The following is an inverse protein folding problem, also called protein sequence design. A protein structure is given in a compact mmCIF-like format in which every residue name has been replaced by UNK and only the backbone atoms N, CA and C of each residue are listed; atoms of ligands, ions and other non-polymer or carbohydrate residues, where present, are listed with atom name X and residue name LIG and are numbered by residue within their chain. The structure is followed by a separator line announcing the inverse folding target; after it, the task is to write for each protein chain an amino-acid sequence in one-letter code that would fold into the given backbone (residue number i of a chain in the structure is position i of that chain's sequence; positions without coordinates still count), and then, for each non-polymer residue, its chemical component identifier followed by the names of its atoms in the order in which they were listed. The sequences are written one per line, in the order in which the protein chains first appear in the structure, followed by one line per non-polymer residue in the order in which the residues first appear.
data_IF_183210223266
#
_entry.id   IF_183210223266
#
_cell.length_a   1.000
_cell.length_b   1.000
_cell.length_c   1.000
_cell.angle_alpha   90.00
_cell.angle_beta   90.00
_cell.angle_gamma   90.00
#
_symmetry.space_group_name_H-M   'P 1'
#
loop_
_entity.id
_entity.type
_entity.pdbx_description
1 polymer ?
#
# COMPACT_ATOMS: atom_id res chain seq x y z
N UNK A 1 -21.28 45.74 2.05
CA UNK A 1 -20.86 44.68 2.10
C UNK A 1 -20.12 44.36 1.31
N UNK A 2 -18.51 44.43 1.01
CA UNK A 2 -17.44 44.56 0.29
C UNK A 2 -17.31 42.96 -0.39
N UNK A 3 -17.84 42.57 -1.33
CA UNK A 3 -17.74 41.04 -2.11
C UNK A 3 -15.78 40.61 -1.85
N UNK A 4 -15.38 40.36 -1.35
CA UNK A 4 -14.23 40.32 -1.45
C UNK A 4 -14.05 39.08 -3.29
N UNK A 5 -13.27 39.73 -3.43
CA UNK A 5 -12.78 39.64 -5.13
C UNK A 5 -12.11 38.25 -5.09
N UNK A 6 -12.37 36.93 -5.06
CA UNK A 6 -11.48 35.92 -5.21
C UNK A 6 -10.55 35.91 -6.25
N UNK A 7 -8.62 36.05 -5.86
CA UNK A 7 -8.12 35.95 -7.23
C UNK A 7 -7.96 34.62 -7.18
N UNK A 8 -7.18 34.56 -8.56
CA UNK A 8 -7.06 32.99 -9.18
C UNK A 8 -5.87 32.52 -8.41
N UNK A 9 -4.70 33.23 -8.18
CA UNK A 9 -3.98 33.02 -7.20
C UNK A 9 -4.18 32.17 -5.78
N UNK A 10 -5.27 32.55 -5.85
CA UNK A 10 -5.87 31.93 -4.54
C UNK A 10 -6.59 30.58 -5.01
N UNK A 11 -7.08 30.29 -5.83
CA UNK A 11 -7.90 28.92 -6.32
C UNK A 11 -6.95 27.97 -6.53
N UNK A 12 -5.33 28.96 -7.44
CA UNK A 12 -4.49 27.94 -7.54
C UNK A 12 -3.73 27.33 -6.44
N UNK A 13 -3.59 27.97 -5.46
CA UNK A 13 -3.27 27.23 -3.62
C UNK A 13 -4.15 26.70 -2.96
N UNK A 14 -5.69 26.85 -3.56
CA UNK A 14 -6.53 26.00 -2.66
C UNK A 14 -6.21 24.54 -3.71
N UNK A 15 -6.19 24.34 -4.83
CA UNK A 15 -5.75 23.05 -5.39
C UNK A 15 -4.57 22.37 -5.43
N UNK A 16 -3.31 23.32 -4.88
CA UNK A 16 -2.31 23.01 -4.51
C UNK A 16 -1.96 22.25 -3.29
N UNK A 17 -2.88 22.93 -1.90
CA UNK A 17 -3.20 21.90 -1.12
C UNK A 17 -4.02 21.30 -0.84
N UNK A 18 -4.79 21.16 -1.96
CA UNK A 18 -6.10 19.86 -1.90
C UNK A 18 -4.77 18.67 -2.16
N UNK A 19 -4.11 18.87 -3.45
CA UNK A 19 -2.89 17.58 -3.96
C UNK A 19 -2.12 17.15 -3.19
N UNK A 20 -1.40 18.24 -2.38
CA UNK A 20 -0.25 18.01 -1.27
C UNK A 20 -1.13 17.22 0.04
N UNK A 21 -2.01 17.47 -0.01
CA UNK A 21 -3.00 16.92 1.30
C UNK A 21 -3.44 15.37 1.19
N UNK A 22 -3.94 15.35 0.18
CA UNK A 22 -3.87 14.02 -0.83
C UNK A 22 -3.16 12.97 -0.81
N UNK A 23 -1.88 14.03 -1.27
CA UNK A 23 -0.33 12.82 -1.50
C UNK A 23 0.18 12.46 0.44
N UNK A 24 -0.15 13.60 1.61
CA UNK A 24 0.00 13.25 2.88
C UNK A 24 -0.91 12.15 3.00
N UNK A 25 -2.14 12.17 2.91
CA UNK A 25 -2.75 10.94 3.54
C UNK A 25 -2.40 9.94 2.55
N UNK A 26 -2.23 9.53 1.31
CA UNK A 26 -1.73 8.58 1.46
C UNK A 26 -0.71 8.10 1.56
N UNK A 27 0.92 8.66 1.68
CA UNK A 27 2.07 8.60 2.01
C UNK A 27 1.71 8.52 3.81
N UNK A 28 1.07 8.80 4.16
CA UNK A 28 1.30 8.79 5.62
C UNK A 28 0.50 7.42 6.18
N UNK A 29 -0.74 7.08 5.33
CA UNK A 29 -1.12 5.85 4.89
C UNK A 29 -0.20 4.65 5.25
N UNK A 30 0.56 4.71 3.76
CA UNK A 30 1.32 3.79 3.46
C UNK A 30 2.62 3.63 4.34
N UNK A 31 3.19 4.42 4.97
CA UNK A 31 4.46 4.74 6.11
C UNK A 31 4.09 3.71 7.07
N UNK A 32 2.51 3.61 7.60
CA UNK A 32 1.96 2.74 8.57
C UNK A 32 2.02 1.18 8.21
N UNK A 33 1.49 1.18 6.94
CA UNK A 33 1.27 0.19 6.03
C UNK A 33 2.44 -0.70 5.81
N UNK A 34 3.12 -0.03 5.50
CA UNK A 34 4.22 -0.70 4.55
C UNK A 34 5.77 -0.41 5.02
N UNK A 35 6.12 1.07 5.46
CA UNK A 35 7.37 1.77 5.72
C UNK A 35 7.53 1.75 7.01
N UNK A 36 6.93 1.30 8.20
CA UNK A 36 7.61 1.11 9.74
C UNK A 36 8.40 0.17 10.22
N UNK A 37 8.34 -0.75 9.39
CA UNK A 37 9.17 -1.88 10.31
C UNK A 37 10.80 -1.67 9.61
N UNK A 38 10.81 -0.91 9.00
CA UNK A 38 12.39 -1.20 8.72
C UNK A 38 12.90 1.06 9.02
N UNK A 39 14.51 1.40 9.43
CA UNK A 39 14.84 2.66 9.46
C UNK A 39 14.77 2.90 7.89
N UNK A 40 14.44 4.30 8.01
CA UNK A 40 14.43 5.30 6.81
C UNK A 40 13.11 4.76 6.03
N UNK A 41 12.76 3.58 5.61
CA UNK A 41 11.87 3.27 4.31
C UNK A 41 11.00 4.39 4.13
N UNK A 42 10.08 4.77 5.80
CA UNK A 42 8.61 5.35 5.86
C UNK A 42 9.02 6.69 5.39
N UNK A 43 10.52 7.74 4.98
CA UNK A 43 10.33 8.48 4.40
C UNK A 43 9.95 8.19 3.15
N UNK A 44 10.19 7.16 2.05
CA UNK A 44 10.18 7.48 0.73
C UNK A 44 8.54 7.71 0.76
N UNK A 45 7.12 7.03 1.60
CA UNK A 45 5.96 7.38 0.85
C UNK A 45 5.59 9.04 1.30
N UNK A 46 6.61 9.47 2.29
CA UNK A 46 6.33 11.26 2.25
C UNK A 46 7.14 11.78 1.56
N UNK A 47 8.15 11.69 0.15
CA UNK A 47 8.31 12.05 -0.58
C UNK A 47 7.59 12.90 -1.99
N UNK A 48 6.25 12.28 -2.52
CA UNK A 48 5.56 12.84 -3.17
C UNK A 48 4.76 14.26 -2.46
N UNK A 49 4.59 13.58 -0.96
CA UNK A 49 3.72 15.13 -0.06
C UNK A 49 5.03 16.33 -0.28
N UNK A 50 6.06 15.67 0.09
CA UNK A 50 7.32 17.27 -0.12
C UNK A 50 7.40 17.63 -1.14
N UNK A 51 7.61 16.81 -2.36
CA UNK A 51 7.48 17.27 -3.81
C UNK A 51 6.28 18.03 -4.00
N UNK A 52 5.64 17.88 -3.61
CA UNK A 52 3.92 18.59 -3.86
C UNK A 52 4.14 19.96 -2.74
N UNK A 53 4.62 20.07 -1.43
CA UNK A 53 4.60 21.26 -0.61
C UNK A 53 5.77 22.02 -1.58
N UNK A 54 6.73 21.68 -1.40
CA UNK A 54 7.54 22.42 -2.16
C UNK A 54 7.81 23.31 -3.51
N UNK A 55 6.87 22.56 -4.13
CA UNK A 55 6.20 23.07 -5.63
C UNK A 55 5.53 24.30 -5.21
N UNK A 56 4.62 23.95 -4.24
CA UNK A 56 3.43 24.68 -3.52
C UNK A 56 3.72 26.56 -3.01
N UNK A 57 5.22 25.85 -2.21
CA UNK A 57 5.63 27.05 -1.46
C UNK A 57 6.85 28.18 -2.88
N UNK A 58 7.49 27.20 -3.52
CA UNK A 58 8.26 28.04 -5.09
C UNK A 58 7.49 28.86 -5.56
N UNK A 59 5.88 28.31 -6.17
CA UNK A 59 4.50 28.63 -6.98
C UNK A 59 4.11 29.66 -6.30
N UNK A 60 4.14 29.84 -4.57
CA UNK A 60 3.45 31.48 -3.63
C UNK A 60 5.29 32.28 -3.81
N UNK A 61 6.06 31.83 -3.98
CA UNK A 61 7.39 32.87 -3.70
C UNK A 61 7.88 33.33 -4.78
N UNK A 62 7.22 32.91 -5.82
CA UNK A 62 8.06 33.29 -7.47
C UNK A 62 6.69 32.50 -8.44
N UNK A 63 5.18 33.14 -8.36
CA UNK A 63 4.23 32.60 -9.45
C UNK A 63 4.91 32.31 -10.46
N UNK A 64 5.91 33.34 -11.49
CA UNK A 64 6.01 32.54 -12.47
C UNK A 64 7.23 31.80 -12.88
N UNK A 65 7.53 31.22 -12.19
CA UNK A 65 8.39 30.00 -11.69
C UNK A 65 7.64 29.06 -11.56
N UNK A 66 6.60 29.25 -10.31
CA UNK A 66 5.37 28.38 -10.15
C UNK A 66 4.55 27.80 -11.39
N UNK A 67 3.99 29.20 -12.08
CA UNK A 67 3.89 28.73 -13.33
C UNK A 67 4.34 27.83 -14.12
N UNK A 68 5.48 28.20 -14.65
CA UNK A 68 6.76 27.14 -15.70
C UNK A 68 6.30 26.10 -14.75
N UNK A 69 7.22 25.74 -13.59
CA UNK A 69 7.13 24.27 -13.56
C UNK A 69 5.68 23.47 -13.48
N UNK A 70 4.89 23.59 -13.11
CA UNK A 70 3.67 23.47 -13.01
C UNK A 70 3.69 22.84 -14.68
N UNK A 71 3.56 23.88 -15.17
CA UNK A 71 3.38 23.26 -16.63
C UNK A 71 4.52 22.95 -17.65
N UNK A 72 5.09 23.02 -16.70
CA UNK A 72 6.49 21.75 -17.94
C UNK A 72 6.48 20.29 -16.91
N UNK A 73 6.12 20.95 -15.64
CA UNK A 73 5.80 18.53 -15.52
C UNK A 73 4.38 18.58 -16.06
N UNK A 74 3.49 19.30 -16.13
CA UNK A 74 2.18 18.64 -16.56
C UNK A 74 2.48 17.91 -18.19
N UNK A 75 3.11 19.13 -19.21
CA UNK A 75 3.41 18.68 -20.49
C UNK A 75 4.26 17.64 -20.30
N UNK A 76 5.52 17.50 -19.82
CA UNK A 76 6.35 16.50 -19.29
C UNK A 76 5.71 15.20 -19.04
N UNK A 77 4.77 14.76 -18.28
CA UNK A 77 4.45 13.68 -17.74
C UNK A 77 3.24 13.60 -18.86
N UNK A 78 2.54 14.02 -19.50
CA UNK A 78 1.59 14.29 -20.76
C UNK A 78 2.57 13.53 -21.91
N UNK A 79 3.63 14.00 -22.06
CA UNK A 79 4.54 13.58 -23.67
C UNK A 79 4.79 11.93 -22.84
N UNK A 80 5.51 12.09 -21.53
CA UNK A 80 5.96 10.62 -21.19
C UNK A 80 4.92 9.65 -21.21
N UNK A 81 4.12 9.62 -20.65
CA UNK A 81 2.76 9.23 -20.75
C UNK A 81 2.23 8.54 -22.28
N UNK A 82 2.30 9.54 -23.53
CA UNK A 82 1.83 9.09 -24.81
C UNK A 82 3.00 8.27 -25.16
N UNK A 83 4.09 8.91 -24.99
CA UNK A 83 5.52 8.00 -25.26
C UNK A 83 5.10 6.62 -24.63
N UNK A 84 5.06 6.52 -23.53
CA UNK A 84 5.04 4.93 -22.66
C UNK A 84 3.86 3.95 -23.58
N UNK A 85 2.43 4.86 -23.85
CA UNK A 85 1.40 4.04 -24.09
C UNK A 85 1.42 3.91 -25.76
N UNK A 86 2.45 4.90 -27.13
CA UNK A 86 2.43 4.62 -28.36
C UNK A 86 2.18 3.11 -29.13
N UNK A 87 1.58 3.35 -29.55
CA UNK A 87 1.23 1.22 -30.52
C UNK A 87 2.23 0.62 -30.79
N UNK A 88 2.83 -0.45 -29.96
CA UNK A 88 3.87 -1.31 -30.42
C UNK A 88 5.23 -0.82 -29.31
N UNK A 89 5.05 -0.41 -28.18
CA UNK A 89 5.95 0.11 -26.95
C UNK A 89 5.93 -1.13 -25.99
N UNK A 90 5.90 -2.49 -26.45
CA UNK A 90 5.48 -3.75 -25.51
C UNK A 90 3.90 -4.02 -24.82
N UNK A 91 4.17 -4.16 -23.14
CA UNK A 91 3.40 -4.75 -22.68
C UNK A 91 1.69 -3.71 -22.32
N UNK A 92 2.75 -2.92 -22.24
CA UNK A 92 1.31 -1.52 -22.34
C UNK A 92 0.90 -0.80 -23.12
N UNK A 93 1.08 -1.44 -24.08
CA UNK A 93 0.84 -0.51 -25.85
C UNK A 93 -0.95 -0.57 -25.64
N UNK A 94 -1.36 0.17 -26.16
CA UNK A 94 -2.81 0.13 -26.35
C UNK A 94 -3.78 1.26 -25.55
N UNK A 95 -4.35 2.77 -26.11
CA UNK A 95 -5.68 3.41 -25.62
C UNK A 95 -6.79 2.80 -24.79
N UNK A 96 -6.79 2.94 -23.85
CA UNK A 96 -7.75 2.31 -23.04
C UNK A 96 -8.85 4.05 -22.51
N UNK A 97 -10.09 3.59 -22.67
CA UNK A 97 -10.81 5.26 -21.89
C UNK A 97 -10.44 5.27 -20.31
N UNK A 98 -10.09 4.21 -19.47
CA UNK A 98 -9.70 4.12 -18.14
C UNK A 98 -8.15 4.61 -17.78
N UNK A 99 -7.02 4.59 -19.10
CA UNK A 99 -5.85 4.98 -18.93
C UNK A 99 -5.89 6.40 -19.15
N UNK A 100 -6.63 6.84 -20.29
CA UNK A 100 -6.82 8.09 -20.67
C UNK A 100 -7.23 8.85 -19.44
N UNK A 101 -8.15 8.56 -18.80
CA UNK A 101 -8.70 9.08 -17.35
C UNK A 101 -7.98 8.91 -16.12
N UNK A 102 -6.80 8.20 -16.29
CA UNK A 102 -5.93 8.32 -14.76
C UNK A 102 -4.56 9.72 -15.62
N UNK A 103 -4.80 9.67 -17.34
CA UNK A 103 -3.38 10.92 -17.33
C UNK A 103 -4.08 12.26 -16.91
N UNK A 104 -5.42 12.75 -16.64
CA UNK A 104 -5.64 13.93 -15.96
C UNK A 104 -5.46 14.29 -14.72
N UNK A 105 -5.51 13.69 -13.36
CA UNK A 105 -4.73 14.07 -12.53
C UNK A 105 -2.81 14.55 -12.38
N UNK A 106 -2.31 13.92 -13.31
CA UNK A 106 -0.41 14.09 -13.74
C UNK A 106 -0.47 15.07 -14.40
N UNK A 107 -1.40 15.62 -15.49
CA UNK A 107 -1.03 16.27 -16.65
C UNK A 107 -2.12 17.60 -16.69
N UNK A 108 -3.49 17.72 -16.86
CA UNK A 108 -4.25 18.25 -17.17
C UNK A 108 -4.25 19.42 -15.78
N UNK A 109 -4.06 18.84 -14.73
CA UNK A 109 -4.04 18.90 -12.73
C UNK A 109 -2.78 19.63 -13.03
N UNK A 110 -1.53 19.52 -13.15
CA UNK A 110 -0.56 20.55 -13.10
C UNK A 110 -0.39 21.78 -14.10
N UNK A 111 -1.51 21.19 -15.29
CA UNK A 111 -1.35 22.53 -16.30
C UNK A 111 -2.33 23.43 -15.91
N UNK A 112 -3.45 23.28 -15.58
CA UNK A 112 -4.17 23.78 -15.26
C UNK A 112 -4.43 24.74 -13.83
N UNK A 113 -2.94 24.15 -12.72
CA UNK A 113 -2.67 25.43 -11.64
C UNK A 113 -1.60 26.17 -12.02
N UNK A 114 -0.93 25.69 -13.25
CA UNK A 114 0.47 26.57 -14.08
C UNK A 114 -0.33 27.81 -14.35
N UNK A 115 -1.72 27.53 -15.33
CA UNK A 115 -2.12 28.46 -15.95
C UNK A 115 -2.89 29.78 -14.95
N UNK A 116 -3.03 28.98 -13.81
CA UNK A 116 -3.94 29.80 -12.83
C UNK A 116 -3.04 30.63 -12.01
N UNK A 117 -1.79 30.07 -11.94
CA UNK A 117 -0.63 31.18 -11.15
C UNK A 117 0.17 32.12 -12.15
N UNK A 118 0.23 31.10 -13.61
CA UNK A 118 -0.07 32.88 -14.50
C UNK A 118 -0.87 33.70 -14.91
N UNK A 119 -2.02 33.75 -14.86
CA UNK A 119 -3.16 34.46 -15.18
C UNK A 119 -3.41 35.14 -14.14
N UNK A 120 -3.35 34.81 -12.63
CA UNK A 120 -2.86 35.33 -11.43
C UNK A 120 -1.73 36.34 -11.23
N UNK A 121 -0.74 35.93 -11.49
CA UNK A 121 0.54 36.78 -11.47
C UNK A 121 -0.06 37.77 -12.77
N UNK A 122 -0.12 37.79 -13.60
CA UNK A 122 -0.35 38.86 -14.56
C UNK A 122 -1.48 39.75 -14.08
N UNK A 123 -2.73 39.30 -13.83
CA UNK A 123 -3.62 40.44 -13.50
C UNK A 123 -3.31 41.04 -12.33
N UNK A 124 -2.51 40.24 -11.30
CA UNK A 124 -2.20 41.35 -10.33
C UNK A 124 -0.75 42.58 -10.14
N UNK A 125 0.32 41.64 -11.71
CA UNK A 125 1.00 42.89 -12.20
C UNK A 125 0.01 44.27 -12.92
N UNK A 126 -0.97 43.81 -13.55
CA UNK A 126 -1.86 44.75 -14.36
C UNK A 126 -2.58 46.02 -13.66
N UNK A 127 -2.99 45.01 -12.49
CA UNK A 127 -3.50 45.95 -11.53
C UNK A 127 -2.35 46.91 -10.49
N UNK A 128 -1.42 46.76 -10.59
CA UNK A 128 -0.41 47.88 -9.66
C UNK A 128 -0.44 47.21 -8.50
N UNK A 129 -1.23 46.52 -7.82
CA UNK A 129 -1.27 46.10 -6.65
C UNK A 129 -0.16 45.33 -5.96
N UNK A 130 0.80 46.61 -5.67
CA UNK A 130 1.64 45.76 -5.00
C UNK A 130 2.00 44.88 -3.71
N UNK A 131 2.67 44.24 -3.32
CA UNK A 131 2.73 42.96 -2.39
C UNK A 131 1.74 43.01 -1.01
N UNK A 132 0.19 42.30 -1.59
CA UNK A 132 -0.62 42.56 -0.50
C UNK A 132 -0.26 42.66 0.53
N UNK A 133 -0.67 43.58 1.74
CA UNK A 133 -0.22 43.66 3.00
C UNK A 133 0.75 42.04 3.68
N UNK A 134 1.56 42.67 4.01
CA UNK A 134 2.18 40.81 4.51
C UNK A 134 1.92 39.82 5.53
N UNK A 135 0.46 40.41 5.82
CA UNK A 135 -0.64 39.27 6.90
C UNK A 135 -1.61 38.13 5.56
N UNK A 136 -1.65 38.47 4.67
CA UNK A 136 -1.97 38.08 3.45
C UNK A 136 -0.99 36.99 3.47
N UNK A 137 -0.25 36.96 2.66
CA UNK A 137 1.18 35.99 2.41
C UNK A 137 1.22 35.40 3.79
N UNK A 138 1.64 35.54 4.83
CA UNK A 138 1.79 34.52 5.83
C UNK A 138 0.78 33.67 5.94
N UNK A 139 -0.65 34.18 5.78
CA UNK A 139 -1.70 33.50 5.69
C UNK A 139 -1.76 32.29 4.69
N UNK A 140 -1.30 32.30 3.57
CA UNK A 140 -1.09 31.84 2.24
C UNK A 140 0.26 31.03 2.97
N UNK A 141 1.25 31.18 3.15
CA UNK A 141 1.87 29.80 3.54
C UNK A 141 1.38 28.96 4.87
N UNK A 142 0.79 29.75 6.18
CA UNK A 142 0.20 29.05 6.74
C UNK A 142 -0.60 28.34 6.40
N UNK A 143 -1.58 28.23 5.18
CA UNK A 143 -2.35 27.49 4.71
C UNK A 143 -1.83 26.30 3.65
N UNK A 144 -0.58 27.02 3.15
CA UNK A 144 -0.04 25.62 2.69
C UNK A 144 0.31 24.42 3.04
N UNK A 145 1.13 25.02 4.34
CA UNK A 145 2.09 24.30 5.46
C UNK A 145 0.94 23.19 6.39
N UNK A 146 0.07 24.02 6.73
CA UNK A 146 -0.40 24.18 7.84
C UNK A 146 -1.50 22.94 8.14
N UNK A 147 -2.40 23.10 6.84
CA UNK A 147 -3.50 22.10 6.38
C UNK A 147 -2.59 21.18 6.06
N UNK A 148 -1.93 20.61 4.90
CA UNK A 148 -1.42 19.14 4.99
C UNK A 148 -0.59 18.67 6.54
N UNK A 149 0.39 19.22 7.13
CA UNK A 149 1.03 19.16 8.67
C UNK A 149 -0.30 18.52 9.40
N UNK A 150 -1.02 19.41 9.70
CA UNK A 150 -2.46 19.06 10.75
C UNK A 150 -2.90 18.06 10.61
N UNK A 151 -3.16 17.68 8.92
CA UNK A 151 -3.82 16.28 8.36
C UNK A 151 -2.97 15.01 8.52
N UNK A 152 -1.67 15.02 8.07
CA UNK A 152 -0.71 14.15 8.84
C UNK A 152 -0.28 14.29 9.91
N UNK A 153 -0.07 14.96 11.06
CA UNK A 153 -0.05 14.55 12.51
C UNK A 153 -1.79 14.01 12.59
N UNK A 154 -3.15 14.73 12.09
CA UNK A 154 -4.11 13.80 12.60
C UNK A 154 -3.93 12.44 12.49
N UNK A 155 -4.07 11.78 10.75
CA UNK A 155 -3.70 10.58 10.46
C UNK A 155 -2.66 9.82 11.53
N UNK A 156 -1.47 10.10 11.80
CA UNK A 156 -0.40 9.58 12.04
C UNK A 156 -0.54 9.41 13.78
N UNK A 157 -1.71 10.24 14.25
CA UNK A 157 -1.64 9.70 16.16
C UNK A 157 -1.91 8.18 16.12
N UNK A 158 -3.24 7.84 15.98
CA UNK A 158 -3.73 6.10 16.20
C UNK A 158 -2.76 5.36 15.83
N UNK A 159 -1.97 5.29 14.35
CA UNK A 159 -0.89 4.45 14.11
C UNK A 159 0.05 4.11 14.59
N UNK A 160 0.30 5.39 15.18
CA UNK A 160 2.14 5.62 15.51
C UNK A 160 1.87 5.24 17.07
N UNK A 161 0.67 5.58 17.41
CA UNK A 161 0.06 4.78 18.99
C UNK A 161 0.21 3.76 19.01
N UNK A 162 -0.37 3.14 18.26
CA UNK A 162 -1.08 1.22 18.07
C UNK A 162 0.58 0.50 17.62
N UNK A 163 1.47 1.15 16.80
CA UNK A 163 2.91 0.90 16.41
C UNK A 163 3.66 0.70 17.87
N UNK A 164 3.87 1.81 18.24
CA UNK A 164 4.65 2.16 19.49
C UNK A 164 3.78 0.92 21.02
N UNK A 165 2.51 0.60 20.83
CA UNK A 165 2.21 -0.24 21.91
C UNK A 165 2.05 -1.54 21.08
N UNK A 166 2.18 -2.14 20.32
CA UNK A 166 2.45 -3.71 19.73
C UNK A 166 3.00 -4.66 20.47
N UNK A 167 2.30 -5.58 21.16
CA UNK A 167 2.27 -6.38 22.25
C UNK A 167 3.99 -7.12 20.92
N UNK A 168 4.90 -7.23 22.00
CA UNK A 168 6.13 -7.93 21.02
C UNK A 168 6.72 -8.89 22.56
N UNK A 169 6.14 -9.62 22.80
CA UNK A 169 7.31 -10.89 23.50
C UNK A 169 8.23 -11.06 23.51
N UNK A 170 9.43 -11.01 21.72
CA UNK A 170 10.09 -11.49 21.28
C UNK A 170 10.13 -13.10 21.18
N UNK A 171 8.87 -13.76 21.33
CA UNK A 171 9.58 -15.24 21.09
C UNK A 171 8.52 -15.88 20.05
N UNK A 172 9.33 -16.20 18.85
CA UNK A 172 8.43 -16.41 17.52
C UNK A 172 8.61 -17.43 17.32
N UNK A 173 8.84 -18.79 18.31
CA UNK A 173 8.37 -20.09 18.19
C UNK A 173 7.53 -20.85 18.50
N UNK A 174 7.47 -22.17 18.49
CA UNK A 174 5.77 -22.73 18.36
C UNK A 174 5.16 -21.73 19.43
N UNK A 175 3.83 -21.74 19.22
CA UNK A 175 2.66 -21.07 19.63
C UNK A 175 1.41 -21.95 19.95
N UNK A 176 0.54 -21.99 21.17
CA UNK A 176 -0.77 -22.68 21.21
C UNK A 176 -1.36 -21.43 21.47
N UNK A 177 -2.72 -21.47 20.63
CA UNK A 177 -3.46 -20.30 20.66
C UNK A 177 -4.95 -21.06 20.48
N UNK A 178 -5.57 -20.65 21.68
CA UNK A 178 -6.64 -20.96 21.46
C UNK A 178 -7.85 -20.07 21.84
N UNK A 179 -8.86 -20.04 21.08
CA UNK A 179 -10.14 -19.14 20.79
C UNK A 179 -11.18 -18.93 19.77
N UNK A 180 -12.25 -18.52 20.18
CA UNK A 180 -13.18 -18.08 19.14
C UNK A 180 -13.30 -19.64 18.24
N UNK A 181 -13.17 -20.89 19.23
CA UNK A 181 -13.74 -22.56 18.61
C UNK A 181 -12.35 -22.70 17.96
N UNK A 182 -11.72 -22.34 17.83
CA UNK A 182 -10.26 -22.92 17.47
C UNK A 182 -9.24 -23.13 18.69
N UNK A 183 -8.63 -24.62 18.35
CA UNK A 183 -7.42 -24.43 19.58
C UNK A 183 -6.05 -25.39 18.72
N UNK A 184 -5.13 -24.56 18.03
CA UNK A 184 -3.96 -24.59 16.98
C UNK A 184 -2.40 -24.13 17.53
N UNK A 185 -1.55 -25.20 17.23
CA UNK A 185 -0.60 -24.71 17.44
C UNK A 185 0.28 -24.51 15.91
N UNK A 186 0.89 -22.86 15.96
CA UNK A 186 1.28 -22.31 14.82
C UNK A 186 2.86 -22.17 15.33
N UNK A 187 3.21 -21.89 13.99
CA UNK A 187 4.76 -21.85 14.09
C UNK A 187 5.22 -20.45 12.74
N UNK A 188 5.23 -19.69 14.21
CA UNK A 188 5.25 -18.27 13.11
C UNK A 188 6.67 -17.76 12.81
N UNK A 189 7.36 -18.86 13.45
CA UNK A 189 8.67 -18.40 13.31
C UNK A 189 9.81 -19.26 11.54
N UNK A 190 8.33 -20.24 11.21
CA UNK A 190 8.85 -20.90 10.19
C UNK A 190 8.63 -20.24 8.78
N UNK A 191 9.92 -20.98 7.95
CA UNK A 191 9.82 -20.42 6.46
C UNK A 191 8.97 -20.67 5.76
N UNK A 192 7.53 -20.86 5.94
CA UNK A 192 6.42 -20.88 5.30
C UNK A 192 6.30 -19.48 5.16
N UNK A 193 6.10 -18.59 6.04
CA UNK A 193 5.92 -17.05 6.20
C UNK A 193 6.72 -16.16 5.86
N UNK A 194 7.27 -16.60 4.47
CA UNK A 194 8.21 -15.72 3.76
C UNK A 194 8.42 -14.29 4.06
N UNK A 195 9.41 -14.08 5.62
CA UNK A 195 9.71 -12.82 5.61
C UNK A 195 10.64 -11.73 4.39
N UNK A 196 10.61 -11.96 3.41
CA UNK A 196 11.14 -11.06 2.54
C UNK A 196 9.94 -11.49 0.78
N UNK A 197 9.17 -11.90 0.99
CA UNK A 197 7.97 -11.86 -0.18
C UNK A 197 8.60 -12.79 -1.31
N UNK A 198 7.61 -13.17 -2.47
CA UNK A 198 8.05 -13.23 -3.58
C UNK A 198 7.81 -14.84 -4.07
N UNK A 199 7.08 -15.73 -3.17
CA UNK A 199 6.49 -16.90 -3.69
C UNK A 199 5.19 -16.84 -3.63
N UNK A 200 4.65 -17.50 -4.88
CA UNK A 200 3.29 -17.74 -4.76
C UNK A 200 2.49 -18.56 -4.27
N UNK A 201 1.18 -18.58 -3.96
CA UNK A 201 0.15 -19.58 -3.25
C UNK A 201 0.41 -20.89 -4.32
N UNK A 202 0.87 -20.99 -5.22
CA UNK A 202 0.66 -22.11 -5.97
C UNK A 202 2.25 -22.65 -5.85
N UNK A 203 3.71 -21.92 -5.71
CA UNK A 203 4.78 -22.56 -5.36
C UNK A 203 4.67 -22.85 -4.15
N UNK A 204 3.90 -22.68 -2.93
CA UNK A 204 4.02 -23.31 -1.54
C UNK A 204 3.33 -24.88 -1.57
N UNK A 205 1.65 -24.83 -2.70
CA UNK A 205 1.10 -25.94 -2.70
C UNK A 205 1.57 -27.23 -3.63
N UNK A 206 2.49 -26.94 -4.53
CA UNK A 206 3.12 -27.61 -5.42
C UNK A 206 4.62 -27.97 -4.46
N UNK A 207 4.98 -27.32 -3.38
CA UNK A 207 6.49 -27.72 -3.00
C UNK A 207 7.28 -28.97 -3.13
N UNK A 208 6.28 -30.25 -2.63
CA UNK A 208 6.36 -31.73 -2.80
C UNK A 208 5.81 -32.44 -3.51
N UNK A 209 5.58 -31.50 -4.93
CA UNK A 209 4.76 -32.76 -6.18
C UNK A 209 6.22 -32.81 -6.83
N UNK A 210 6.36 -33.89 -7.28
CA UNK A 210 7.52 -34.43 -7.75
C UNK A 210 8.49 -34.22 -7.07
N UNK A 211 9.54 -32.82 -7.16
CA UNK A 211 10.65 -33.10 -6.86
C UNK A 211 10.59 -31.84 -5.65
N UNK A 212 11.06 -32.01 -4.51
CA UNK A 212 10.87 -31.32 -3.56
C UNK A 212 12.09 -30.40 -3.49
N UNK A 213 11.58 -28.85 -3.36
CA UNK A 213 11.65 -27.59 -3.87
C UNK A 213 10.62 -26.69 -4.65
N UNK A 214 11.35 -25.36 -5.09
CA UNK A 214 10.71 -24.36 -5.96
C UNK A 214 11.01 -24.78 -7.13
N UNK A 215 12.08 -25.18 -7.38
CA UNK A 215 11.83 -25.40 -9.39
C UNK A 215 10.88 -25.84 -10.12
N UNK A 216 10.74 -25.46 -10.93
CA UNK A 216 9.54 -25.42 -12.08
C UNK A 216 8.14 -25.08 -11.31
N UNK A 217 8.25 -24.72 -10.29
CA UNK A 217 6.53 -24.89 -9.55
C UNK A 217 5.72 -23.27 -10.16
N UNK A 218 6.36 -22.18 -10.72
CA UNK A 218 5.94 -21.11 -10.83
C UNK A 218 5.09 -21.21 -12.58
N UNK A 219 3.92 -21.08 -12.12
CA UNK A 219 2.86 -20.68 -13.33
C UNK A 219 1.72 -20.13 -13.86
N UNK A 220 1.69 -19.45 -14.87
CA UNK A 220 1.02 -18.20 -15.31
C UNK A 220 1.44 -17.23 -14.83
N UNK A 221 0.84 -15.82 -15.27
CA UNK A 221 1.62 -14.36 -15.33
C UNK A 221 1.90 -14.22 -14.27
N UNK A 222 3.41 -13.72 -13.54
CA UNK A 222 3.93 -13.62 -12.73
C UNK A 222 3.61 -14.32 -11.12
N UNK A 223 3.52 -15.98 -11.91
CA UNK A 223 2.89 -17.14 -10.84
C UNK A 223 1.89 -17.13 -10.23
N UNK A 224 0.78 -16.29 -11.10
CA UNK A 224 -0.70 -16.08 -10.98
C UNK A 224 -1.36 -17.32 -11.88
N UNK A 225 -2.52 -17.82 -11.35
CA UNK A 225 -3.37 -18.76 -12.51
C UNK A 225 -4.30 -18.03 -12.79
N UNK A 226 -4.17 -17.10 -13.44
CA UNK A 226 -5.15 -15.88 -13.83
C UNK A 226 -5.88 -16.03 -14.72
N UNK A 227 -6.23 -16.98 -15.53
CA UNK A 227 -7.62 -17.76 -16.73
C UNK A 227 -6.75 -17.39 -18.21
N UNK A 228 -6.07 -17.19 -18.75
CA UNK A 228 -5.65 -16.96 -20.19
C UNK A 228 -4.63 -17.75 -20.55
N UNK A 229 -5.32 -19.32 -21.14
CA UNK A 229 -3.97 -19.76 -21.74
C UNK A 229 -4.08 -21.74 -21.00
N UNK A 230 -3.45 -22.88 -21.75
CA UNK A 230 -3.26 -24.06 -21.28
C UNK A 230 -2.58 -24.51 -20.08
N UNK A 231 -2.73 -23.20 -18.95
CA UNK A 231 -1.91 -23.48 -17.61
C UNK A 231 -2.87 -23.90 -16.87
N UNK A 232 -4.28 -24.18 -16.94
CA UNK A 232 -5.33 -24.47 -15.74
C UNK A 232 -4.67 -26.01 -15.41
N UNK A 233 -4.10 -27.19 -16.12
CA UNK A 233 -3.48 -28.25 -16.09
C UNK A 233 -2.16 -28.47 -14.83
N UNK A 234 -1.80 -26.52 -14.88
CA UNK A 234 -0.26 -26.74 -13.82
C UNK A 234 -0.85 -25.71 -12.13
N UNK A 235 -2.23 -25.52 -12.62
CA UNK A 235 -2.41 -25.24 -11.68
C UNK A 235 -2.51 -25.52 -10.09
N UNK A 236 -2.42 -25.56 -9.13
CA UNK A 236 -2.09 -25.99 -7.89
C UNK A 236 -3.59 -25.90 -7.04
N UNK A 237 -3.99 -26.83 -6.74
CA UNK A 237 -5.50 -27.31 -6.27
C UNK A 237 -5.14 -27.13 -4.56
N UNK A 238 -6.38 -27.07 -3.82
CA UNK A 238 -6.21 -26.68 -2.37
C UNK A 238 -6.00 -28.56 -2.45
N UNK A 239 -6.52 -29.47 -3.09
CA UNK A 239 -6.01 -30.86 -2.43
C UNK A 239 -4.43 -30.95 -3.09
N UNK A 240 -3.64 -30.90 -3.54
CA UNK A 240 -2.65 -29.81 -4.30
C UNK A 240 -1.64 -29.48 -2.81
N UNK A 241 -2.17 -28.18 -2.07
CA UNK A 241 -1.77 -27.48 -0.97
C UNK A 241 -1.93 -28.89 0.12
N UNK A 242 -3.02 -29.49 0.38
CA UNK A 242 -3.17 -30.26 1.61
C UNK A 242 -2.37 -31.49 1.19
N UNK A 243 -1.88 -32.21 0.57
CA UNK A 243 -1.11 -33.51 -0.30
C UNK A 243 0.68 -32.90 -0.61
N UNK A 244 1.13 -31.94 -0.87
CA UNK A 244 2.59 -31.60 -1.23
C UNK A 244 3.03 -30.18 -0.61
N UNK A 245 1.78 -29.22 -0.02
CA UNK A 245 2.33 -28.13 0.45
C UNK A 245 3.70 -27.83 1.38
N UNK A 246 4.46 -26.82 1.42
CA UNK A 246 5.33 -26.49 1.96
C UNK A 246 5.85 -26.68 3.72
N UNK A 247 4.29 -26.90 4.17
CA UNK A 247 4.51 -26.79 5.48
C UNK A 247 4.29 -28.17 6.05
N UNK A 248 3.81 -29.38 4.93
CA UNK A 248 4.46 -30.82 5.73
C UNK A 248 5.83 -30.95 5.76
N UNK A 249 6.74 -30.34 5.23
CA UNK A 249 8.07 -30.66 5.46
C UNK A 249 9.05 -29.84 6.12
N UNK A 250 8.38 -28.80 7.39
CA UNK A 250 8.50 -28.41 8.28
C UNK A 250 8.89 -29.76 9.60
N UNK A 251 10.39 -29.42 10.16
CA UNK A 251 10.67 -30.22 10.97
C UNK A 251 9.46 -30.16 12.09
N UNK A 252 9.67 -30.86 13.66
CA UNK A 252 8.90 -30.71 14.96
C UNK A 252 9.15 -29.48 14.79
N UNK A 253 9.47 -28.62 15.08
CA UNK A 253 9.80 -27.17 15.91
C UNK A 253 8.98 -26.20 15.12
N UNK A 254 8.98 -26.58 13.79
CA UNK A 254 8.57 -25.32 12.57
C UNK A 254 9.36 -24.72 12.38
N UNK A 255 10.40 -24.69 12.42
CA UNK A 255 11.40 -23.40 12.21
C UNK A 255 12.36 -23.77 10.84
N UNK A 256 12.32 -25.21 10.14
CA UNK A 256 13.33 -25.48 9.03
C UNK A 256 12.61 -26.13 7.97
N UNK A 257 12.80 -26.58 6.52
CA UNK A 257 12.33 -27.17 6.13
C UNK A 257 13.08 -28.50 6.06
N UNK A 258 12.73 -29.68 5.53
CA UNK A 258 13.16 -30.90 5.86
C UNK A 258 13.26 -31.51 4.20
N UNK A 259 14.20 -31.92 3.82
CA UNK A 259 14.06 -32.84 2.91
C UNK A 259 13.01 -33.75 2.03
N UNK A 260 12.24 -34.20 3.65
CA UNK A 260 11.90 -35.32 3.17
C UNK A 260 9.92 -34.81 4.12
N UNK A 261 8.89 -35.66 3.55
CA UNK A 261 7.66 -34.79 4.31
C UNK A 261 7.61 -35.37 5.62
N UNK A 262 7.15 -34.61 6.92
CA UNK A 262 7.45 -34.85 8.01
C UNK A 262 5.73 -34.87 8.57
N UNK A 263 5.30 -33.97 7.85
CA UNK A 263 3.50 -33.99 8.85
C UNK A 263 2.89 -33.50 10.08
N UNK A 264 3.80 -32.99 10.26
CA UNK A 264 3.83 -32.47 11.58
C UNK A 264 2.56 -31.06 11.82
N UNK A 265 3.21 -30.21 10.18
CA UNK A 265 2.26 -28.82 10.43
C UNK A 265 1.68 -28.67 9.03
N UNK A 266 0.58 -28.35 9.32
CA UNK A 266 -0.39 -28.36 7.42
C UNK A 266 -0.65 -26.37 7.04
N UNK A 267 -0.97 -26.09 6.57
CA UNK A 267 -1.11 -24.65 5.57
C UNK A 267 -2.32 -24.60 6.47
N UNK A 268 -2.55 -23.69 7.56
CA UNK A 268 -3.78 -23.27 7.74
C UNK A 268 -4.84 -22.65 6.58
N UNK A 269 -6.60 -22.47 7.27
CA UNK A 269 -7.59 -22.17 6.82
C UNK A 269 -7.44 -20.62 7.04
N UNK A 270 -8.33 -19.97 5.78
CA UNK A 270 -8.91 -18.65 6.22
C UNK A 270 -9.51 -18.40 7.25
N UNK A 271 -10.23 -18.69 7.86
CA UNK A 271 -11.33 -19.20 8.62
C UNK A 271 -10.26 -19.52 10.21
N UNK A 272 -9.12 -20.12 10.36
CA UNK A 272 -8.43 -20.47 10.96
C UNK A 272 -7.45 -19.50 11.61
N UNK A 273 -6.52 -18.68 10.48
CA UNK A 273 -5.87 -17.44 10.84
C UNK A 273 -7.01 -16.50 11.33
N UNK A 274 -7.89 -16.38 10.95
CA UNK A 274 -8.90 -14.73 11.46
C UNK A 274 -9.37 -15.73 12.60
N UNK A 275 -9.73 -16.50 12.86
CA UNK A 275 -10.16 -16.81 14.18
C UNK A 275 -9.14 -16.85 15.49
N UNK A 276 -7.95 -16.96 14.87
CA UNK A 276 -6.95 -16.86 15.48
C UNK A 276 -6.13 -15.47 15.91
N UNK A 277 -6.98 -14.42 15.55
CA UNK A 277 -6.19 -13.57 15.33
C UNK A 277 -6.05 -12.37 16.73
N UNK A 278 -5.22 -11.78 17.39
CA UNK A 278 -5.23 -11.33 18.95
C UNK A 278 -5.19 -10.01 18.77
N UNK A 279 -5.31 -9.27 19.98
CA UNK A 279 -4.87 -7.82 20.42
C UNK A 279 -4.35 -8.19 21.75
N UNK A 280 -3.18 -7.46 22.39
CA UNK A 280 -2.82 -7.27 23.38
C UNK A 280 -2.80 -8.81 24.10
N UNK A 281 -2.12 -9.62 23.35
CA UNK A 281 -2.20 -11.07 23.79
C UNK A 281 -3.94 -12.14 23.77
N UNK A 282 -4.87 -11.33 23.59
CA UNK A 282 -6.13 -12.04 23.69
C UNK A 282 -6.77 -11.88 22.09
N UNK A 283 -7.31 -13.01 22.39
CA UNK A 283 -8.32 -13.34 20.94
C UNK A 283 -8.78 -12.08 20.85
N UNK A 284 -9.12 -12.13 19.83
CA UNK A 284 -9.96 -10.75 19.15
C UNK A 284 -11.45 -10.79 18.38
N UNK A 285 -11.69 -12.44 18.48
CA UNK A 285 -13.23 -12.88 18.61
C UNK A 285 -13.75 -12.70 16.99
N UNK A 286 -12.45 -12.67 15.98
CA UNK A 286 -12.83 -12.50 14.58
C UNK A 286 -13.23 -13.84 14.03
N UNK A 287 -14.40 -13.39 13.13
CA UNK A 287 -15.24 -14.48 12.21
C UNK A 287 -14.92 -14.58 10.83
N UNK A 288 -14.35 -15.35 10.44
CA UNK A 288 -14.46 -14.83 8.73
C UNK A 288 -15.98 -14.62 7.91
N UNK A 289 -16.13 -13.44 7.30
CA UNK A 289 -17.25 -13.47 6.79
C UNK A 289 -17.33 -13.68 4.78
N UNK A 290 -17.20 -14.90 4.32
CA UNK A 290 -16.69 -15.42 3.02
C UNK A 290 -17.79 -14.72 1.50
N UNK A 291 -18.93 -14.07 2.35
CA UNK A 291 -19.97 -12.94 1.49
C UNK A 291 -19.34 -12.01 1.03
N UNK A 292 -18.77 -11.29 2.43
CA UNK A 292 -17.61 -9.64 2.30
C UNK A 292 -16.69 -10.01 1.92
N UNK A 293 -15.37 -11.17 1.66
CA UNK A 293 -14.30 -11.51 2.04
C UNK A 293 -13.43 -10.67 2.93
N UNK A 294 -13.77 -10.38 4.39
CA UNK A 294 -13.68 -9.53 5.28
C UNK A 294 -13.63 -10.38 6.65
N UNK A 295 -12.99 -9.92 8.09
CA UNK A 295 -13.60 -10.63 9.16
C UNK A 295 -14.06 -9.70 9.52
N UNK A 296 -15.07 -10.15 10.51
CA UNK A 296 -15.84 -9.63 11.61
C UNK A 296 -15.02 -9.73 13.00
N UNK A 297 -14.50 -8.88 13.67
CA UNK A 297 -14.11 -8.49 14.99
C UNK A 297 -15.07 -8.51 15.78
N UNK A 298 -14.75 -8.89 17.72
CA UNK A 298 -15.15 -8.06 18.37
C UNK A 298 -14.32 -7.19 18.82
N UNK A 299 -12.78 -7.22 18.32
CA UNK A 299 -11.77 -5.74 18.51
C UNK A 299 -11.14 -6.01 17.49
N UNK A 300 -10.26 -4.99 17.30
CA UNK A 300 -9.64 -5.08 15.96
C UNK A 300 -8.35 -5.65 16.32
N UNK A 301 -8.20 -6.34 15.62
CA UNK A 301 -6.57 -7.42 15.48
C UNK A 301 -5.52 -6.45 15.17
N UNK A 302 -4.36 -6.67 15.78
CA UNK A 302 -3.24 -5.88 14.93
C UNK A 302 -1.93 -7.29 14.89
N UNK A 303 -0.91 -6.87 14.86
CA UNK A 303 0.05 -7.07 14.01
C UNK A 303 0.96 -7.94 15.48
N UNK A 304 0.74 -8.68 16.15
CA UNK A 304 1.73 -8.80 17.51
C UNK A 304 1.45 -10.11 17.89
N UNK A 305 2.58 -10.24 18.73
CA UNK A 305 2.86 -11.57 19.13
C UNK A 305 1.39 -12.23 19.52
N UNK A 306 1.16 -13.63 19.57
CA UNK A 306 1.87 -14.97 19.34
C UNK A 306 1.89 -14.92 18.41
N UNK A 307 0.85 -14.52 17.07
CA UNK A 307 0.63 -14.58 16.12
C UNK A 307 1.69 -14.45 15.34
N UNK A 308 2.10 -12.95 14.83
CA UNK A 308 2.47 -12.50 14.22
C UNK A 308 4.10 -11.77 14.62
N UNK A 309 4.98 -11.79 13.64
CA UNK A 309 6.51 -11.20 14.18
C UNK A 309 5.93 -9.69 13.64
N UNK A 310 5.98 -8.52 14.84
CA UNK A 310 5.41 -7.28 14.82
C UNK A 310 7.04 -6.80 14.14
N UNK A 311 7.86 -7.16 13.79
CA UNK A 311 9.06 -6.46 13.43
C UNK A 311 9.44 -6.50 11.70
N UNK A 312 8.49 -7.85 11.62
CA UNK A 312 8.41 -8.04 9.86
C UNK A 312 7.94 -7.28 8.98
N UNK A 313 8.44 -7.19 7.67
CA UNK A 313 7.86 -6.36 6.69
C UNK A 313 6.65 -7.28 6.10
N UNK A 314 6.45 -8.42 6.42
CA UNK A 314 5.19 -9.18 5.81
C UNK A 314 3.69 -8.89 6.84
N UNK A 315 2.71 -8.50 6.17
CA UNK A 315 1.36 -8.39 6.93
C UNK A 315 0.49 -9.00 6.53
N UNK A 316 1.15 -10.32 5.42
CA UNK A 316 -0.27 -11.18 4.69
C UNK A 316 0.36 -12.45 5.28
N UNK A 317 -0.96 -13.52 5.16
CA UNK A 317 -0.68 -15.18 5.41
C UNK A 317 -0.90 -15.52 4.21
N UNK A 318 -0.32 -16.47 3.63
CA UNK A 318 -0.84 -17.56 3.12
C UNK A 318 -1.84 -18.62 3.56
N UNK A 319 -3.05 -18.69 3.06
CA UNK A 319 -4.00 -19.84 3.81
C UNK A 319 -4.00 -21.00 3.01
N UNK A 320 -4.69 -22.07 3.25
CA UNK A 320 -4.69 -22.98 2.66
C UNK A 320 -5.79 -23.21 1.34
N UNK A 321 -6.40 -21.83 1.97
CA UNK A 321 -7.75 -22.06 0.72
C UNK A 321 -7.45 -21.22 -0.38
N UNK A 322 -8.11 -21.05 -1.65
CA UNK A 322 -8.07 -20.54 -2.83
C UNK A 322 -8.66 -19.55 -2.86
N UNK A 323 -8.14 -18.06 -2.91
CA UNK A 323 -8.66 -17.24 -3.20
C UNK A 323 -9.83 -16.53 -3.69
N UNK A 324 -9.72 -17.35 -5.36
CA UNK A 324 -10.68 -17.30 -6.15
C UNK A 324 -10.84 -18.83 -6.88
N UNK A 325 -12.43 -19.13 -6.91
CA UNK A 325 -12.33 -20.44 -7.69
C UNK A 325 -11.68 -20.58 -9.04
N UNK A 326 -10.42 -21.16 -8.91
CA UNK A 326 -9.75 -21.09 -9.98
C UNK A 326 -8.64 -20.28 -10.18
N UNK A 327 -8.20 -19.77 -9.30
CA UNK A 327 -7.38 -18.04 -9.66
C UNK A 327 -6.63 -17.65 -8.35
N UNK A 328 -5.24 -18.60 -7.77
CA UNK A 328 -4.37 -17.56 -7.03
C UNK A 328 -4.01 -16.25 -7.65
#
# INVERSE_FOLDING_TARGET
MKIRHFHLSDIALGLCVVVTSLWTLWGVGEMFHEGWYHPFEWVFFLIPALISLVLTLLALRWPRVGAALFTFLGVGFGVFTLWRYRPGSGRAAGWTLGRLLSLVPVTLFPLFIGLLFYWGWRVERARGSGEGSGGRRNLRYLVAIGVPLLLGIALAIEPAYRVAHRLDDGYLGERFIQGNGVALHWAPAGPGWQRKGGLSWNELALYGKGRVGFEGKRFGDDGFCNGVGDWEAHCATEEDMRNYGLCLYLNYEGTQLMPTKQGFWRMPTTDEVVRSLTRGGLNAGCIWDASTGRPLCKIKPDKETPLWDPKSMVIYYWTADESDDGRA
#
